data_IF_436213410607
#
_entry.id   IF_436213410607
#
_cell.length_a   1.000
_cell.length_b   1.000
_cell.length_c   1.000
_cell.angle_alpha   90.00
_cell.angle_beta   90.00
_cell.angle_gamma   90.00
#
_symmetry.space_group_name_H-M   'P 1'
#
loop_
_entity.id
_entity.type
_entity.pdbx_description
1 polymer ?
#
# COMPACT_ATOMS: atom_id res chain seq x y z
N UNK A 1 15.79 -44.38 3.30
CA UNK A 1 15.48 -42.79 2.68
C UNK A 1 14.44 -42.26 3.00
N UNK A 2 13.90 -42.86 3.15
CA UNK A 2 12.23 -41.73 3.91
C UNK A 2 12.21 -40.83 4.94
N UNK A 3 12.92 -41.66 5.97
CA UNK A 3 13.33 -41.06 7.33
C UNK A 3 14.38 -40.04 6.84
N UNK A 4 15.91 -39.98 6.47
CA UNK A 4 17.07 -38.99 6.04
C UNK A 4 15.78 -37.66 5.32
N UNK A 5 15.04 -38.06 4.63
CA UNK A 5 14.80 -37.06 3.31
C UNK A 5 13.77 -35.64 4.63
N UNK A 6 13.02 -36.40 5.43
CA UNK A 6 12.07 -36.02 6.22
C UNK A 6 12.56 -34.91 7.52
N UNK A 7 14.03 -35.67 7.65
CA UNK A 7 14.67 -34.80 8.97
C UNK A 7 15.43 -33.51 7.92
N UNK A 8 16.01 -34.11 6.65
CA UNK A 8 15.73 -32.75 6.30
C UNK A 8 15.36 -31.60 5.86
N UNK A 9 13.81 -32.52 5.31
CA UNK A 9 13.17 -31.49 4.89
C UNK A 9 12.07 -30.47 6.37
N UNK A 10 12.31 -30.92 7.64
CA UNK A 10 12.02 -30.36 9.02
C UNK A 10 13.05 -29.52 9.22
N UNK A 11 14.75 -29.82 9.32
CA UNK A 11 15.64 -28.71 9.72
C UNK A 11 15.80 -27.74 7.99
N UNK A 12 15.34 -27.54 7.00
CA UNK A 12 15.54 -26.67 6.02
C UNK A 12 14.06 -25.96 6.48
N UNK A 13 12.93 -26.14 6.64
CA UNK A 13 11.57 -25.39 6.99
C UNK A 13 12.24 -24.75 8.41
N UNK A 14 12.35 -25.69 9.33
CA UNK A 14 13.09 -24.59 10.60
C UNK A 14 13.69 -23.36 10.69
N UNK A 15 14.85 -23.71 9.89
CA UNK A 15 15.92 -22.86 9.23
C UNK A 15 15.05 -21.79 8.50
N UNK A 16 14.11 -21.93 7.66
CA UNK A 16 13.52 -20.42 7.08
C UNK A 16 12.67 -20.16 7.87
N UNK A 17 12.06 -20.75 8.61
CA UNK A 17 11.20 -20.17 10.03
C UNK A 17 11.94 -19.13 11.37
N UNK A 18 13.44 -19.38 11.14
CA UNK A 18 13.97 -18.93 11.66
C UNK A 18 14.68 -17.80 10.97
N UNK A 19 15.13 -17.95 9.77
CA UNK A 19 15.18 -16.72 8.72
C UNK A 19 13.94 -15.61 8.57
N UNK A 20 13.48 -16.53 8.63
CA UNK A 20 11.98 -15.60 8.33
C UNK A 20 11.98 -14.38 10.00
N UNK A 21 11.76 -15.09 10.81
CA UNK A 21 12.13 -14.66 12.17
C UNK A 21 12.52 -13.26 12.16
N UNK A 22 14.16 -13.74 11.84
CA UNK A 22 15.19 -12.74 11.82
C UNK A 22 15.16 -11.68 11.01
N UNK A 23 14.23 -11.72 9.81
CA UNK A 23 13.98 -10.89 8.90
C UNK A 23 13.21 -9.85 9.32
N UNK A 24 11.92 -10.42 10.02
CA UNK A 24 10.94 -10.10 10.61
C UNK A 24 11.37 -8.75 12.09
N UNK A 25 12.45 -8.79 12.39
CA UNK A 25 12.91 -8.25 13.25
C UNK A 25 14.39 -7.24 13.28
N UNK A 26 15.02 -8.03 12.88
CA UNK A 26 16.09 -7.05 12.17
C UNK A 26 16.16 -6.46 11.26
N UNK A 27 16.80 -5.62 11.18
CA UNK A 27 17.12 -3.95 10.49
C UNK A 27 18.60 -4.15 9.68
N UNK A 28 18.76 -3.99 8.45
CA UNK A 28 19.80 -4.17 7.81
C UNK A 28 19.84 -2.95 6.09
N UNK A 29 20.77 -2.47 6.20
CA UNK A 29 20.91 -1.76 4.83
C UNK A 29 20.81 -2.68 3.46
N UNK A 30 20.28 -2.34 2.60
CA UNK A 30 20.01 -3.14 1.47
C UNK A 30 21.22 -2.67 0.54
N UNK A 31 22.18 -3.75 0.14
CA UNK A 31 23.34 -3.85 -0.69
C UNK A 31 23.13 -3.17 -1.96
N UNK A 32 23.91 -1.59 -2.49
CA UNK A 32 23.71 -1.82 -3.41
C UNK A 32 22.27 -0.27 -4.14
N UNK A 33 21.76 -0.49 -3.07
CA UNK A 33 20.75 1.07 -2.47
C UNK A 33 20.86 1.83 -1.41
N UNK A 34 20.26 3.20 -1.34
CA UNK A 34 19.81 4.09 -0.49
C UNK A 34 19.04 3.17 0.62
N UNK A 35 18.39 2.12 0.43
CA UNK A 35 17.47 1.28 1.05
C UNK A 35 17.95 1.04 2.35
N UNK A 36 17.05 1.05 3.43
CA UNK A 36 17.60 0.15 4.48
C UNK A 36 15.67 -0.80 5.25
N UNK A 37 16.22 -1.98 5.08
CA UNK A 37 14.92 -2.27 5.46
C UNK A 37 15.06 -2.98 7.36
N UNK A 38 13.72 -2.28 7.74
CA UNK A 38 13.48 -2.47 8.80
C UNK A 38 13.05 -3.31 9.61
N UNK A 39 12.51 -4.41 8.56
CA UNK A 39 11.62 -5.35 9.52
C UNK A 39 10.13 -4.74 10.09
N UNK A 40 9.70 -5.08 11.11
CA UNK A 40 8.16 -5.14 11.16
C UNK A 40 8.56 -3.07 11.36
N UNK A 41 9.87 -2.60 11.49
CA UNK A 41 9.87 -1.19 11.67
C UNK A 41 9.58 -0.38 10.34
N UNK A 42 9.50 -0.57 9.34
CA UNK A 42 9.15 -0.28 8.44
C UNK A 42 7.35 -0.46 7.78
N UNK A 43 6.70 -1.19 8.88
CA UNK A 43 5.33 -1.03 9.11
C UNK A 43 5.11 0.21 9.33
N UNK A 44 4.71 1.68 8.50
CA UNK A 44 3.89 2.36 9.04
C UNK A 44 2.45 2.69 9.48
N UNK A 45 2.86 2.84 10.93
CA UNK A 45 1.49 2.67 11.77
C UNK A 45 0.66 4.74 11.42
N UNK A 46 -0.93 4.36 11.20
CA UNK A 46 -1.20 4.97 10.62
C UNK A 46 -1.79 6.31 11.71
N UNK A 47 -2.15 7.66 11.32
CA UNK A 47 -2.12 8.95 11.58
C UNK A 47 -3.40 8.09 13.34
N UNK A 48 -3.59 7.13 13.36
CA UNK A 48 -4.98 6.89 14.49
C UNK A 48 -3.90 6.64 15.19
N UNK A 49 -2.94 5.66 14.98
CA UNK A 49 -2.01 5.10 15.97
C UNK A 49 -0.69 5.66 16.33
N UNK A 50 -0.06 6.57 15.86
CA UNK A 50 1.14 7.40 15.55
C UNK A 50 0.92 8.57 16.19
N UNK A 51 -0.43 9.66 15.29
CA UNK A 51 -0.18 10.41 15.04
C UNK A 51 0.56 10.80 14.03
N UNK A 52 0.74 11.90 13.72
CA UNK A 52 1.90 13.19 12.85
C UNK A 52 1.58 13.98 12.64
N UNK A 53 1.72 15.25 11.87
CA UNK A 53 1.57 16.44 12.11
C UNK A 53 0.39 17.15 11.69
N UNK A 54 -0.07 17.99 11.81
CA UNK A 54 -1.22 18.98 11.58
C UNK A 54 -0.51 19.90 10.91
N UNK A 55 -1.00 20.71 10.20
CA UNK A 55 -0.87 21.79 9.09
C UNK A 55 -1.86 22.55 8.52
N UNK A 56 -1.88 23.71 8.68
CA UNK A 56 -3.06 25.03 8.68
C UNK A 56 -2.58 25.83 7.21
N UNK A 57 -3.65 25.52 6.41
CA UNK A 57 -3.20 26.26 5.53
C UNK A 57 -4.30 27.49 5.03
N UNK A 58 -4.11 28.70 4.45
CA UNK A 58 -4.76 30.03 3.89
C UNK A 58 -5.10 29.46 2.08
N UNK A 59 -6.49 29.31 2.10
CA UNK A 59 -6.69 29.20 0.25
C UNK A 59 -7.19 31.07 0.09
N UNK A 60 -6.72 31.06 -0.97
CA UNK A 60 -7.03 32.41 -1.81
C UNK A 60 -7.17 31.89 -2.86
N UNK A 61 -8.26 32.16 -3.88
CA UNK A 61 -8.94 31.78 -4.77
C UNK A 61 -8.43 32.88 -5.76
N UNK A 62 -7.51 32.73 -7.12
CA UNK A 62 -6.93 33.10 -8.65
C UNK A 62 -8.22 34.85 -8.93
N UNK A 63 -7.17 35.40 -9.36
CA UNK A 63 -7.96 36.78 -9.40
C UNK A 63 -8.91 36.26 -10.83
N UNK A 64 -8.53 35.51 -11.57
CA UNK A 64 -9.06 35.09 -12.99
C UNK A 64 -10.29 33.61 -12.35
N UNK A 65 -9.93 33.56 -11.76
CA UNK A 65 -11.19 32.48 -11.62
C UNK A 65 -12.92 33.24 -10.64
N UNK A 66 -14.00 32.76 -12.16
CA UNK A 66 -15.26 33.45 -12.38
C UNK A 66 -16.09 32.34 -11.50
N UNK A 67 -15.86 31.29 -10.87
CA UNK A 67 -16.85 30.85 -10.31
C UNK A 67 -17.24 31.12 -8.45
N UNK A 68 -17.81 30.15 -8.00
CA UNK A 68 -17.83 30.17 -6.80
C UNK A 68 -17.27 29.56 -5.73
N UNK A 69 -16.25 30.75 -5.00
CA UNK A 69 -15.34 30.21 -4.15
C UNK A 69 -15.18 29.07 -3.52
N UNK A 70 -16.50 29.04 -2.61
CA UNK A 70 -16.85 27.60 -2.13
C UNK A 70 -16.48 26.45 -2.78
N UNK A 71 -17.01 26.47 -3.88
CA UNK A 71 -16.77 25.28 -4.86
C UNK A 71 -15.38 24.98 -5.01
N UNK A 72 -14.47 26.30 -5.35
CA UNK A 72 -13.10 26.09 -5.66
C UNK A 72 -12.41 25.32 -4.29
N UNK A 73 -12.68 26.05 -3.16
CA UNK A 73 -12.23 25.07 -1.74
C UNK A 73 -12.72 23.79 -1.51
N UNK A 74 -13.98 23.52 -1.90
CA UNK A 74 -13.93 22.23 -1.86
C UNK A 74 -13.23 21.13 -2.79
N UNK A 75 -13.16 21.68 -4.11
CA UNK A 75 -12.60 21.07 -5.14
C UNK A 75 -11.04 21.03 -4.55
N UNK A 76 -10.20 22.01 -3.95
CA UNK A 76 -8.84 21.73 -3.35
C UNK A 76 -8.77 20.86 -2.02
N UNK A 77 -10.38 20.46 -1.08
CA UNK A 77 -10.46 19.44 -0.64
C UNK A 77 -9.60 17.84 -0.91
N UNK A 78 -10.62 17.78 -1.97
CA UNK A 78 -11.20 16.49 -2.89
C UNK A 78 -9.72 16.33 -3.30
N UNK A 79 -8.92 17.41 -3.99
CA UNK A 79 -7.69 17.09 -4.46
C UNK A 79 -6.46 16.94 -4.08
N UNK A 80 -6.80 17.43 -2.92
CA UNK A 80 -5.43 17.12 -1.74
C UNK A 80 -5.71 15.61 -1.05
N UNK A 81 -7.31 15.39 -1.05
CA UNK A 81 -7.14 14.30 -0.14
C UNK A 81 -7.19 13.12 -1.08
N UNK A 82 -7.11 13.18 -2.81
CA UNK A 82 -6.70 12.41 -3.31
C UNK A 82 -5.37 12.37 -3.64
N UNK A 83 -4.77 13.18 -3.42
CA UNK A 83 -3.30 13.20 -3.49
C UNK A 83 -2.13 12.28 -2.67
N UNK A 84 -3.34 12.68 -1.35
CA UNK A 84 -2.84 11.97 -0.33
C UNK A 84 -2.95 10.42 0.25
N UNK A 85 -4.41 10.42 -0.42
CA UNK A 85 -4.69 8.69 -0.57
C UNK A 85 -3.54 7.84 -1.48
N UNK A 86 -3.06 8.60 -2.40
CA UNK A 86 -2.18 7.80 -2.84
C UNK A 86 -0.92 7.46 -1.95
N UNK A 87 -0.70 7.68 -1.11
CA UNK A 87 0.65 7.53 -0.09
C UNK A 87 0.27 7.07 1.21
N UNK A 88 -1.08 8.21 1.95
CA UNK A 88 -0.96 7.67 3.07
C UNK A 88 -2.78 7.45 2.89
N UNK A 89 -2.94 6.53 3.58
CA UNK A 89 -4.52 5.90 4.25
C UNK A 89 -5.27 6.61 4.92
N UNK A 90 -4.82 7.17 5.83
CA UNK A 90 -5.86 7.70 6.51
C UNK A 90 -5.14 9.15 7.20
N UNK A 91 -4.60 9.86 6.28
CA UNK A 91 -4.75 11.24 5.97
C UNK A 91 -5.94 11.90 6.11
N UNK A 92 -5.51 13.16 6.52
CA UNK A 92 -6.99 14.01 6.79
C UNK A 92 -7.35 14.84 6.00
N UNK A 93 -8.40 15.78 5.25
CA UNK A 93 -7.84 17.10 4.65
C UNK A 93 -9.50 17.49 4.84
N UNK A 94 -9.39 18.65 5.45
CA UNK A 94 -11.03 19.31 5.97
C UNK A 94 -10.80 21.11 5.95
N UNK A 95 -11.47 21.91 5.51
CA UNK A 95 -12.07 22.98 6.06
C UNK A 95 -12.16 23.61 7.19
N UNK A 96 -11.73 24.36 7.76
CA UNK A 96 -11.71 24.83 9.17
C UNK A 96 -12.26 25.97 9.42
N UNK A 97 -12.43 26.59 8.15
CA UNK A 97 -13.16 28.00 8.21
C UNK A 97 -13.11 27.97 6.82
N UNK A 98 -13.79 29.38 6.34
CA UNK A 98 -14.33 29.80 5.44
C UNK A 98 -12.77 29.81 4.23
N UNK A 99 -12.03 29.94 4.56
CA UNK A 99 -11.09 30.22 3.76
C UNK A 99 -9.25 29.17 4.22
N UNK A 100 -9.67 28.33 5.11
CA UNK A 100 -8.62 27.64 5.74
C UNK A 100 -8.89 26.14 5.75
N UNK A 101 -7.61 25.57 5.63
CA UNK A 101 -7.72 24.24 5.35
C UNK A 101 -6.89 23.29 6.41
N UNK A 102 -7.38 22.82 6.70
CA UNK A 102 -6.61 21.96 7.19
C UNK A 102 -6.32 20.68 7.00
N UNK A 103 -4.91 19.56 7.04
CA UNK A 103 -3.61 18.54 6.91
C UNK A 103 -3.28 18.12 7.82
N UNK A 104 -3.61 16.37 7.93
CA UNK A 104 -3.42 16.27 8.87
C UNK A 104 -2.57 14.44 8.23
N UNK A 105 -1.28 14.47 8.78
CA UNK A 105 -0.60 13.25 7.66
C UNK A 105 -0.20 12.46 8.89
N UNK A 106 0.34 11.02 8.76
CA UNK A 106 1.26 10.16 9.33
C UNK A 106 2.74 10.31 9.55
N UNK A 107 3.23 11.63 9.14
CA UNK A 107 4.25 11.60 8.62
C UNK A 107 5.15 13.06 9.40
N UNK A 108 6.63 13.23 9.38
CA UNK A 108 7.13 14.15 9.84
C UNK A 108 7.18 15.57 9.06
N UNK A 109 6.33 15.70 8.15
CA UNK A 109 6.55 16.62 7.34
C UNK A 109 5.37 16.58 6.32
N UNK A 110 4.87 17.65 5.68
CA UNK A 110 3.73 17.46 4.60
C UNK A 110 4.84 17.85 3.03
N UNK A 111 4.49 16.90 2.09
CA UNK A 111 5.15 17.15 0.71
C UNK A 111 4.38 18.24 0.50
N UNK A 112 4.95 19.21 -0.37
CA UNK A 112 4.87 20.07 -1.12
C UNK A 112 3.96 20.10 -2.27
N UNK A 113 4.40 18.34 -2.49
CA UNK A 113 4.00 17.74 -3.76
C UNK A 113 2.62 17.39 -3.73
N UNK A 114 1.98 17.27 -2.14
CA UNK A 114 0.17 17.08 -2.14
C UNK A 114 -0.24 18.44 -2.05
N UNK A 115 0.59 19.50 -2.41
CA UNK A 115 -0.53 20.73 -2.13
C UNK A 115 -0.72 21.41 -3.66
N UNK A 116 -2.24 22.32 -3.28
CA UNK A 116 -2.56 23.17 -4.72
C UNK A 116 -1.92 23.59 -4.92
N UNK A 117 -1.93 24.56 -6.10
CA UNK A 117 -1.30 26.11 -6.28
C UNK A 117 -1.15 26.50 -7.48
N UNK A 118 -0.71 27.47 -7.80
CA UNK A 118 -1.29 28.24 -9.19
C UNK A 118 0.05 28.69 -10.00
N UNK A 119 0.13 28.29 -11.52
CA UNK A 119 0.99 28.11 -12.25
C UNK A 119 0.49 29.49 -13.22
N UNK A 120 2.13 30.19 -13.09
CA UNK A 120 2.16 31.65 -13.79
C UNK A 120 3.16 31.21 -14.82
N UNK A 121 2.97 31.54 -15.97
CA UNK A 121 4.58 31.37 -17.40
C UNK A 121 4.35 33.02 -17.88
N UNK A 122 5.71 33.51 -17.67
CA UNK A 122 5.97 34.82 -17.89
C UNK A 122 7.04 34.72 -18.81
N UNK A 123 7.42 35.92 -19.35
CA UNK A 123 8.53 36.21 -20.56
C UNK A 123 9.69 36.69 -19.98
N UNK A 124 9.47 37.36 -18.35
CA UNK A 124 10.58 37.88 -17.65
C UNK A 124 10.34 36.98 -16.54
N UNK A 125 11.48 37.15 -15.69
CA UNK A 125 12.09 36.55 -14.01
C UNK A 125 11.33 37.85 -13.43
N UNK A 126 10.63 37.21 -12.00
CA UNK A 126 10.68 37.78 -11.27
C UNK A 126 8.65 38.07 -11.24
N UNK A 127 8.75 38.66 -9.74
CA UNK A 127 7.19 38.87 -8.75
C UNK A 127 6.46 40.16 -10.05
N UNK A 128 7.09 40.93 -10.70
CA UNK A 128 6.64 42.16 -10.71
C UNK A 128 6.43 41.89 -13.08
N UNK A 129 6.90 40.79 -13.31
CA UNK A 129 6.49 40.53 -14.38
C UNK A 129 4.82 40.17 -14.60
N UNK A 130 4.73 40.38 -15.47
CA UNK A 130 3.43 39.98 -15.72
C UNK A 130 2.98 38.30 -16.39
N UNK A 131 2.14 37.89 -15.46
CA UNK A 131 2.14 36.41 -15.99
C UNK A 131 0.62 36.14 -17.26
N UNK A 132 1.24 35.71 -18.76
CA UNK A 132 1.09 35.84 -19.60
C UNK A 132 0.07 35.01 -19.67
N UNK A 133 0.34 33.56 -19.06
CA UNK A 133 -0.78 32.10 -19.64
C UNK A 133 -0.67 31.54 -17.96
N UNK A 134 -1.21 31.40 -17.78
CA UNK A 134 -2.37 30.86 -16.33
C UNK A 134 -3.09 29.48 -16.27
N UNK A 135 -3.28 29.22 -14.97
CA UNK A 135 -4.20 27.49 -15.01
C UNK A 135 -5.35 27.83 -15.63
N UNK A 136 -6.06 29.19 -16.02
CA UNK A 136 -7.26 28.83 -16.74
C UNK A 136 -7.11 28.88 -18.15
N UNK A 137 -5.95 29.06 -18.57
CA UNK A 137 -5.58 28.77 -19.88
C UNK A 137 -5.06 27.09 -20.53
N UNK A 138 -4.76 26.46 -19.10
CA UNK A 138 -4.60 25.24 -19.84
C UNK A 138 -6.26 24.38 -19.53
N UNK A 139 -6.17 23.08 -20.30
CA UNK A 139 -7.03 22.45 -20.32
C UNK A 139 -7.11 21.22 -20.03
N UNK A 140 -5.84 20.53 -20.11
CA UNK A 140 -4.82 19.08 -19.65
C UNK A 140 -3.91 18.82 -19.45
N UNK A 141 -3.09 18.18 -18.23
CA UNK A 141 -1.90 18.11 -18.17
C UNK A 141 -1.89 16.11 -18.06
N UNK A 142 -0.46 15.80 -18.21
CA UNK A 142 -0.47 14.45 -18.32
C UNK A 142 1.00 14.20 -18.68
N UNK A 143 1.23 13.26 -17.63
CA UNK A 143 2.47 12.38 -18.28
C UNK A 143 2.83 11.72 -19.00
N UNK A 144 3.87 12.02 -20.39
CA UNK A 144 4.27 11.34 -21.43
C UNK A 144 5.33 11.24 -21.39
N UNK A 145 5.41 9.90 -21.99
CA UNK A 145 7.45 9.64 -22.60
C UNK A 145 7.27 9.90 -23.95
N UNK A 146 8.57 10.71 -24.36
CA UNK A 146 8.81 11.12 -25.41
C UNK A 146 10.15 10.21 -26.14
N UNK A 147 10.31 8.96 -26.49
CA UNK A 147 11.72 8.51 -27.29
C UNK A 147 11.75 8.18 -25.92
N UNK A 148 12.70 8.08 -25.14
CA UNK A 148 13.59 7.50 -24.01
C UNK A 148 13.54 9.43 -22.90
N UNK A 149 12.59 10.29 -22.98
CA UNK A 149 12.62 11.33 -22.53
C UNK A 149 11.32 11.51 -21.75
N UNK A 150 11.58 11.21 -20.33
CA UNK A 150 10.15 11.53 -19.45
C UNK A 150 9.93 12.63 -19.39
N UNK A 151 8.46 13.21 -19.71
CA UNK A 151 8.46 14.77 -19.38
C UNK A 151 6.71 14.94 -18.92
N UNK A 152 6.29 16.36 -18.78
CA UNK A 152 4.97 16.55 -18.55
C UNK A 152 4.19 16.90 -20.44
N UNK A 153 2.83 16.59 -20.70
CA UNK A 153 2.28 17.14 -21.76
C UNK A 153 1.67 18.05 -21.22
N UNK A 154 1.22 19.62 -22.08
CA UNK A 154 0.65 20.27 -21.49
C UNK A 154 -0.91 20.53 -23.13
N UNK A 155 -1.93 20.24 -22.91
CA UNK A 155 -2.70 20.85 -23.57
C UNK A 155 -3.26 22.45 -23.03
N UNK A 156 -3.41 23.15 -23.79
CA UNK A 156 -3.84 24.43 -23.82
C UNK A 156 -5.40 24.56 -24.24
N UNK A 157 -6.43 25.57 -23.75
CA UNK A 157 -7.44 26.24 -24.12
C UNK A 157 -7.43 26.63 -25.44
N UNK A 158 -8.10 26.79 -26.20
CA UNK A 158 -8.58 27.08 -27.20
C UNK A 158 -7.70 29.16 -27.14
N UNK A 159 -8.28 29.52 -25.87
CA UNK A 159 -7.57 30.96 -25.74
C UNK A 159 -6.32 30.78 -25.47
N UNK A 160 -5.66 29.75 -24.46
CA UNK A 160 -4.68 29.53 -23.69
C UNK A 160 -3.61 29.21 -25.08
N UNK A 161 -3.97 28.87 -26.20
CA UNK A 161 -3.18 28.76 -27.43
C UNK A 161 -2.86 30.15 -27.81
N UNK A 162 -3.71 31.01 -28.14
CA UNK A 162 -3.15 31.88 -28.74
C UNK A 162 -2.53 33.00 -27.49
N UNK A 163 -2.84 32.65 -26.27
CA UNK A 163 -1.67 33.41 -25.18
C UNK A 163 -0.46 32.54 -25.09
N UNK A 164 -0.14 31.66 -25.60
CA UNK A 164 1.13 30.77 -25.28
C UNK A 164 1.68 31.19 -26.83
N UNK A 165 1.04 31.13 -27.72
CA UNK A 165 1.65 30.93 -28.73
C UNK A 165 2.23 32.96 -28.85
N UNK A 166 1.67 33.69 -28.79
CA UNK A 166 2.12 35.31 -28.20
C UNK A 166 3.17 35.38 -27.10
N UNK A 167 3.09 34.69 -25.82
CA UNK A 167 4.27 34.38 -24.98
C UNK A 167 5.75 34.07 -25.66
N UNK A 168 5.28 32.37 -26.19
CA UNK A 168 6.62 31.85 -27.29
C UNK A 168 7.30 32.58 -27.66
N UNK A 169 6.23 33.80 -28.84
CA UNK A 169 7.19 34.46 -29.88
C UNK A 169 7.25 35.23 -29.32
N UNK A 170 6.96 35.96 -28.21
CA UNK A 170 8.00 36.90 -27.24
C UNK A 170 9.42 36.48 -26.96
N UNK A 171 9.03 35.91 -26.63
CA UNK A 171 10.28 34.60 -25.63
C UNK A 171 11.24 34.67 -26.70
N UNK A 172 11.25 33.84 -27.51
CA UNK A 172 12.07 33.58 -28.96
C UNK A 172 12.49 34.86 -30.07
N UNK A 173 11.87 36.49 -29.20
CA UNK A 173 12.63 37.31 -29.66
C UNK A 173 13.18 38.10 -28.82
N UNK A 174 13.69 38.10 -27.33
CA UNK A 174 14.15 38.51 -25.98
C UNK A 174 15.74 37.61 -26.53
N UNK A 175 16.62 38.35 -25.82
CA UNK A 175 18.10 38.29 -25.91
C UNK A 175 17.82 36.78 -25.04
N UNK A 176 17.41 36.33 -23.82
CA UNK A 176 17.24 35.52 -23.17
C UNK A 176 17.26 34.24 -23.73
N UNK A 177 15.94 33.99 -24.35
CA UNK A 177 15.10 32.94 -24.82
C UNK A 177 14.47 32.14 -23.86
N UNK A 178 14.36 32.66 -22.91
CA UNK A 178 13.85 31.58 -21.65
C UNK A 178 12.83 31.99 -21.03
N UNK A 179 11.74 31.17 -21.23
CA UNK A 179 10.32 30.92 -20.03
C UNK A 179 10.55 31.01 -19.24
N UNK A 180 9.82 31.51 -17.94
CA UNK A 180 9.66 31.35 -17.03
C UNK A 180 8.88 30.93 -16.12
N UNK A 181 8.46 29.65 -16.03
CA UNK A 181 7.17 28.86 -15.12
C UNK A 181 7.42 29.05 -13.68
N UNK A 182 6.48 29.49 -12.89
CA UNK A 182 6.51 30.05 -11.42
C UNK A 182 4.96 29.27 -11.10
N UNK A 183 5.69 28.45 -10.14
CA UNK A 183 4.36 27.66 -9.01
C UNK A 183 4.52 28.26 -7.54
N UNK A 184 3.07 28.53 -7.21
CA UNK A 184 2.77 28.90 -5.67
C UNK A 184 3.06 30.19 -5.81
N UNK A 185 3.33 31.43 -6.38
CA UNK A 185 3.79 32.20 -6.77
C UNK A 185 5.36 32.67 -5.58
N UNK A 186 6.04 31.63 -5.72
CA UNK A 186 7.46 31.15 -5.34
C UNK A 186 8.35 31.97 -6.78
N UNK A 187 8.25 33.31 -6.74
CA UNK A 187 9.49 33.64 -7.92
C UNK A 187 10.81 33.87 -7.38
N UNK A 188 11.09 33.37 -6.46
CA UNK A 188 12.59 33.00 -6.10
C UNK A 188 13.01 31.78 -6.63
N UNK A 189 12.21 31.02 -6.97
CA UNK A 189 12.50 29.43 -7.12
C UNK A 189 11.79 29.28 -8.63
N UNK A 190 11.90 29.45 -9.96
CA UNK A 190 11.60 29.04 -11.25
C UNK A 190 11.25 27.37 -11.45
N UNK A 191 9.74 26.93 -11.26
CA UNK A 191 9.74 25.52 -11.28
C UNK A 191 10.30 24.92 -12.81
N UNK A 192 10.45 25.78 -13.60
CA UNK A 192 10.88 25.43 -14.93
C UNK A 192 11.18 26.83 -15.61
N UNK A 193 12.49 26.41 -16.50
CA UNK A 193 12.92 27.64 -17.18
C UNK A 193 13.70 26.89 -18.34
N UNK A 194 12.91 26.50 -19.51
CA UNK A 194 12.69 25.92 -20.61
C UNK A 194 13.03 27.18 -21.58
N UNK A 195 14.16 26.75 -22.47
CA UNK A 195 14.46 27.50 -23.74
C UNK A 195 13.33 28.12 -24.51
N UNK A 196 13.24 28.49 -25.36
CA UNK A 196 12.20 28.45 -26.32
C UNK A 196 12.51 29.63 -27.66
N UNK A 197 13.01 28.95 -28.60
CA UNK A 197 13.86 29.65 -29.95
C UNK A 197 12.79 30.09 -30.97
N UNK A 198 11.17 29.23 -30.70
CA UNK A 198 10.50 29.67 -32.10
C UNK A 198 9.22 29.73 -31.51
N UNK A 199 8.63 30.50 -32.20
CA UNK A 199 6.94 30.27 -31.44
C UNK A 199 6.30 29.17 -31.66
N UNK A 200 5.36 28.90 -30.44
CA UNK A 200 4.67 27.81 -30.72
C UNK A 200 3.27 27.73 -30.64
N UNK A 201 2.64 27.53 -32.14
CA UNK A 201 0.82 27.88 -32.37
C UNK A 201 0.83 26.22 -32.01
N UNK A 202 0.77 25.08 -32.15
CA UNK A 202 0.60 24.07 -31.96
C UNK A 202 -0.64 23.66 -30.66
N UNK A 203 -1.19 24.49 -30.09
CA UNK A 203 -2.13 24.68 -29.06
C UNK A 203 -1.39 23.47 -27.35
N UNK A 204 -0.07 23.08 -27.50
CA UNK A 204 0.41 22.09 -27.00
C UNK A 204 1.34 22.07 -26.53
N UNK A 205 2.24 21.52 -25.29
CA UNK A 205 3.94 21.86 -24.94
C UNK A 205 4.18 20.38 -24.29
N UNK A 206 5.58 20.11 -24.15
CA UNK A 206 6.17 19.06 -24.00
C UNK A 206 7.13 19.48 -22.96
N UNK A 207 7.27 20.03 -21.77
CA UNK A 207 8.10 20.04 -20.39
C UNK A 207 8.70 18.98 -20.25
N UNK A 208 10.09 18.75 -20.19
CA UNK A 208 11.32 18.15 -19.74
C UNK A 208 12.25 18.42 -19.58
N UNK A 209 12.94 17.90 -18.30
CA UNK A 209 14.59 18.40 -17.75
C UNK A 209 14.72 17.56 -16.28
N UNK A 210 15.78 18.39 -15.71
CA UNK A 210 16.64 17.51 -14.54
C UNK A 210 15.88 17.40 -13.42
N UNK A 211 14.98 18.25 -12.99
CA UNK A 211 13.54 17.22 -12.13
C UNK A 211 12.84 16.13 -12.39
N UNK A 212 12.51 15.67 -14.03
CA UNK A 212 11.99 14.68 -14.36
C UNK A 212 12.47 13.51 -15.10
N UNK A 213 13.56 12.47 -14.06
CA UNK A 213 14.21 11.96 -14.48
C UNK A 213 13.67 10.35 -15.28
N UNK A 214 12.41 10.14 -14.65
CA UNK A 214 12.08 8.84 -14.54
C UNK A 214 10.26 9.26 -14.41
N UNK A 215 9.46 7.86 -14.69
CA UNK A 215 8.30 8.12 -14.83
C UNK A 215 7.37 8.70 -13.21
N UNK A 216 8.11 8.30 -12.29
CA UNK A 216 7.30 8.25 -10.79
C UNK A 216 7.30 10.05 -10.76
N UNK A 217 8.55 10.74 -11.05
CA UNK A 217 8.91 12.23 -11.00
C UNK A 217 7.89 13.19 -12.00
N UNK A 218 8.08 12.17 -13.30
CA UNK A 218 6.96 12.59 -14.44
C UNK A 218 5.45 13.16 -14.32
N UNK A 219 5.13 12.09 -13.16
CA UNK A 219 3.80 11.87 -12.72
C UNK A 219 3.56 12.44 -11.58
N UNK A 220 4.61 13.18 -11.15
CA UNK A 220 3.99 13.86 -9.45
C UNK A 220 4.70 15.06 -9.72
N UNK A 221 4.94 15.59 -11.31
CA UNK A 221 4.95 16.76 -12.09
C UNK A 221 3.44 17.17 -12.91
N UNK A 222 3.35 15.79 -13.35
CA UNK A 222 1.71 16.20 -13.97
C UNK A 222 0.83 16.63 -13.22
N UNK A 223 0.61 15.81 -12.09
CA UNK A 223 -0.30 15.91 -10.93
C UNK A 223 -0.33 17.12 -9.92
N UNK A 224 1.10 18.07 -9.86
CA UNK A 224 1.39 19.21 -9.28
C UNK A 224 0.43 20.17 -10.39
N UNK A 225 0.80 20.08 -11.23
CA UNK A 225 0.34 21.05 -12.35
C UNK A 225 -0.94 20.87 -12.76
N UNK A 226 -1.65 19.64 -13.05
CA UNK A 226 -3.05 19.71 -12.87
C UNK A 226 -3.75 20.25 -11.53
N UNK A 227 -3.34 20.33 -10.22
CA UNK A 227 -4.03 20.89 -9.44
C UNK A 227 -3.85 22.32 -9.69
N UNK A 228 -3.24 22.83 -10.39
CA UNK A 228 -3.01 24.41 -10.43
C UNK A 228 -4.09 24.94 -12.12
N UNK A 229 -4.95 23.56 -12.20
CA UNK A 229 -6.46 24.31 -12.88
C UNK A 229 -7.25 24.58 -11.65
N UNK A 230 -7.36 24.09 -10.47
CA UNK A 230 -8.35 24.54 -9.63
C UNK A 230 -8.76 25.77 -9.61
N UNK A 231 -7.23 26.68 -9.60
CA UNK A 231 -7.30 28.18 -9.51
C UNK A 231 -7.11 28.21 -7.62
N UNK A 232 -6.91 28.02 -7.00
CA UNK A 232 -6.56 28.34 -5.82
C UNK A 232 -5.44 28.12 -5.36
N UNK A 233 -4.71 29.06 -4.72
CA UNK A 233 -3.07 29.51 -4.13
C UNK A 233 -3.08 28.70 -2.60
N UNK A 234 -1.99 28.37 -2.11
CA UNK A 234 -2.48 27.76 -0.56
C UNK A 234 -0.97 28.48 -0.14
N UNK A 235 -1.08 29.10 0.91
CA UNK A 235 -0.51 29.53 1.86
C UNK A 235 -0.22 28.92 3.12
N UNK A 236 1.06 28.62 3.75
CA UNK A 236 1.27 28.29 5.41
C UNK A 236 0.80 29.72 6.26
N UNK A 237 -0.03 29.25 7.31
CA UNK A 237 -0.53 30.36 8.00
C UNK A 237 0.09 29.74 9.49
N UNK A 238 0.88 28.82 9.89
CA UNK A 238 1.20 28.23 11.27
C UNK A 238 2.23 27.27 11.34
N UNK A 239 2.65 27.67 12.09
CA UNK A 239 3.97 26.37 12.33
C UNK A 239 3.29 25.17 11.97
N UNK A 240 3.74 23.92 11.62
CA UNK A 240 3.40 22.10 11.96
C UNK A 240 3.05 22.04 13.10
N UNK A 241 2.34 21.27 13.45
CA UNK A 241 2.04 20.96 15.16
C UNK A 241 1.88 19.49 15.26
N UNK A 242 2.65 18.59 16.27
CA UNK A 242 2.25 17.77 16.62
C UNK A 242 1.06 16.92 16.56
N UNK A 243 0.46 16.04 15.75
CA UNK A 243 -0.13 15.40 17.08
C UNK A 243 -0.60 13.98 16.93
N UNK A 244 -0.67 13.87 18.17
CA UNK A 244 -0.97 12.69 18.88
C UNK A 244 -2.10 11.65 18.11
N UNK A 245 -1.52 10.75 18.55
CA UNK A 245 -2.72 9.36 17.98
C UNK A 245 -3.99 9.17 18.61
N UNK A 246 -4.84 9.16 17.94
CA UNK A 246 -6.19 9.54 18.30
C UNK A 246 -6.78 7.85 19.40
N UNK A 247 -6.01 6.74 19.21
CA UNK A 247 -5.44 5.65 19.97
C UNK A 247 -4.29 5.88 20.78
N UNK A 248 -4.42 6.28 22.03
CA UNK A 248 -3.29 6.08 22.74
C UNK A 248 -1.93 5.13 22.91
N UNK A 249 -0.95 4.92 23.90
CA UNK A 249 -0.22 4.00 23.62
C UNK A 249 -0.94 2.58 24.26
N UNK A 250 -1.87 2.50 24.79
CA UNK A 250 -2.20 1.50 25.60
C UNK A 250 -2.62 0.70 24.24
N UNK A 251 -3.29 1.25 23.38
CA UNK A 251 -4.05 0.90 22.04
C UNK A 251 -2.99 0.34 21.42
N UNK A 252 -1.67 0.24 21.06
CA UNK A 252 -0.52 0.43 20.33
C UNK A 252 -0.38 -1.33 21.23
N UNK A 253 0.12 -1.29 22.53
CA UNK A 253 0.32 -2.08 23.40
C UNK A 253 -0.84 -3.46 23.30
N UNK A 254 -2.42 -3.05 23.58
CA UNK A 254 -3.40 -4.19 23.18
C UNK A 254 -3.67 -4.83 21.84
N UNK A 255 -3.29 -4.21 21.10
CA UNK A 255 -2.90 -4.57 19.38
C UNK A 255 -2.03 -5.86 19.18
N UNK A 256 -0.71 -5.07 19.85
CA UNK A 256 0.56 -6.63 20.01
C UNK A 256 0.09 -7.54 20.62
N UNK A 257 -0.75 -7.49 22.17
CA UNK A 257 -1.05 -8.69 23.00
C UNK A 257 -1.97 -9.49 22.26
N UNK A 258 -3.14 -8.50 21.74
CA UNK A 258 -3.84 -9.05 21.06
C UNK A 258 -3.80 -10.02 19.84
N UNK A 259 -2.84 -9.40 18.82
CA UNK A 259 -2.20 -10.31 18.03
C UNK A 259 -1.44 -11.74 18.39
N UNK A 260 -0.69 -11.30 19.63
CA UNK A 260 -0.15 -12.70 20.13
C UNK A 260 -1.04 -13.92 20.55
N UNK A 261 -2.47 -13.46 21.44
CA UNK A 261 -2.74 -14.04 22.04
C UNK A 261 -4.02 -15.03 20.77
N UNK A 262 -4.18 -14.38 19.58
CA UNK A 262 -4.96 -14.94 18.55
C UNK A 262 -3.98 -15.97 17.89
N UNK A 263 -2.64 -15.87 17.77
CA UNK A 263 -1.84 -16.56 17.46
C UNK A 263 -1.43 -17.69 18.02
N UNK A 264 -1.65 -17.89 19.33
CA UNK A 264 -1.23 -18.80 20.20
C UNK A 264 -2.57 -19.42 20.24
N UNK A 265 -3.83 -18.63 20.23
CA UNK A 265 -5.31 -19.73 20.67
C UNK A 265 -5.30 -20.39 19.35
N UNK A 266 -4.61 -20.31 18.22
CA UNK A 266 -4.85 -20.87 16.54
C UNK A 266 -4.20 -22.26 17.17
N UNK A 267 -2.77 -21.86 17.54
CA UNK A 267 -1.77 -22.59 17.73
C UNK A 267 -2.35 -23.85 18.80
N UNK A 268 -2.57 -23.48 19.50
CA UNK A 268 -2.92 -24.45 20.92
C UNK A 268 -4.57 -25.15 20.26
N UNK A 269 -5.54 -24.36 19.66
CA UNK A 269 -6.69 -25.09 19.02
C UNK A 269 -6.08 -26.51 18.28
N UNK A 270 -5.21 -25.97 17.23
CA UNK A 270 -4.60 -27.21 16.54
C UNK A 270 -3.67 -28.42 16.93
N UNK A 271 -3.11 -27.79 18.31
CA UNK A 271 -2.70 -28.77 19.21
C UNK A 271 -3.77 -30.00 19.61
N UNK A 272 -5.21 -29.27 20.25
CA UNK A 272 -5.93 -30.02 20.86
C UNK A 272 -6.70 -30.89 19.53
N UNK A 273 -6.83 -30.68 18.40
CA UNK A 273 -7.77 -31.20 17.36
C UNK A 273 -6.71 -32.34 16.83
N UNK A 274 -5.35 -32.17 16.88
CA UNK A 274 -4.68 -32.81 16.05
C UNK A 274 -3.17 -33.31 16.87
N UNK A 275 -3.18 -33.28 17.66
CA UNK A 275 -1.63 -33.12 18.48
C UNK A 275 -0.71 -33.08 17.91
N UNK A 276 0.16 -34.27 17.92
CA UNK A 276 1.39 -33.56 17.46
C UNK A 276 1.88 -33.55 15.96
N UNK A 277 0.55 -33.55 14.59
CA UNK A 277 -0.06 -33.71 13.93
C UNK A 277 -0.43 -31.82 13.61
N UNK A 278 -1.19 -31.38 14.78
CA UNK A 278 -1.35 -29.89 15.05
C UNK A 278 -0.17 -29.43 14.80
N UNK A 279 0.56 -30.10 15.87
CA UNK A 279 2.12 -28.68 16.22
C UNK A 279 2.90 -28.87 15.01
N UNK A 280 3.33 -30.04 13.82
CA UNK A 280 3.41 -30.13 12.77
C UNK A 280 3.16 -28.78 11.62
N UNK A 281 1.32 -28.86 11.51
CA UNK A 281 0.98 -27.79 10.62
C UNK A 281 0.80 -26.49 11.40
N UNK A 282 1.27 -26.14 12.62
CA UNK A 282 1.85 -24.55 13.09
C UNK A 282 2.74 -24.75 13.19
N UNK A 283 3.82 -25.34 12.64
CA UNK A 283 5.13 -24.90 11.90
C UNK A 283 4.61 -24.11 10.77
N UNK A 284 3.97 -24.31 9.63
CA UNK A 284 3.62 -23.66 8.38
C UNK A 284 3.08 -23.10 8.58
N UNK A 285 1.88 -22.51 9.40
CA UNK A 285 1.16 -21.48 9.93
C UNK A 285 1.77 -20.28 9.90
N UNK A 286 2.66 -20.66 11.16
CA UNK A 286 3.96 -19.69 11.87
C UNK A 286 4.42 -18.97 10.75
N UNK A 287 4.98 -20.18 10.02
CA UNK A 287 5.94 -19.29 8.75
C UNK A 287 4.92 -18.24 7.53
N UNK A 288 4.09 -18.83 7.36
CA UNK A 288 3.04 -18.03 6.39
C UNK A 288 2.74 -16.46 7.01
N UNK A 289 3.05 -16.63 8.58
CA UNK A 289 2.56 -15.21 9.66
C UNK A 289 3.75 -14.19 9.16
N UNK A 290 5.06 -14.98 9.65
CA UNK A 290 6.34 -14.21 9.55
C UNK A 290 6.43 -13.73 8.09
N UNK A 291 5.90 -14.65 6.80
CA UNK A 291 6.12 -14.47 5.12
C UNK A 291 5.42 -13.07 5.08
N UNK A 292 3.98 -13.07 5.82
CA UNK A 292 3.29 -11.91 5.29
C UNK A 292 3.52 -11.08 6.34
N UNK A 293 4.25 -10.89 6.99
CA UNK A 293 4.68 -9.20 7.97
C UNK A 293 5.58 -9.18 6.56
N UNK A 294 6.51 -9.63 6.37
CA UNK A 294 7.90 -9.47 5.15
C UNK A 294 7.08 -8.82 4.31
N UNK A 295 6.24 -9.34 3.54
CA UNK A 295 5.93 -8.94 2.11
C UNK A 295 5.31 -7.59 2.79
N UNK A 296 4.65 -7.55 3.89
CA UNK A 296 3.82 -6.21 4.10
C UNK A 296 4.93 -5.02 4.37
N UNK A 297 6.02 -5.62 4.94
CA UNK A 297 7.07 -4.67 5.17
C UNK A 297 7.67 -4.15 4.03
N UNK A 298 7.68 -5.25 2.65
CA UNK A 298 8.72 -4.76 1.46
C UNK A 298 7.65 -3.91 1.05
N UNK A 299 5.98 -3.76 0.84
CA UNK A 299 5.31 -3.30 0.38
C UNK A 299 5.05 -1.48 0.82
N UNK A 300 5.67 -1.47 1.88
CA UNK A 300 5.40 -0.20 2.33
C UNK A 300 3.89 -0.06 3.02
N UNK A 301 3.16 -1.28 3.75
CA UNK A 301 1.73 -1.12 4.02
C UNK A 301 1.87 -0.20 5.24
N UNK A 302 1.01 0.71 5.14
CA UNK A 302 0.08 1.25 6.48
C UNK A 302 -0.74 0.54 7.22
N UNK A 303 -0.56 0.53 8.37
CA UNK A 303 -1.10 -0.67 9.82
C UNK A 303 -1.70 0.81 10.57
N UNK A 304 -3.06 0.88 10.13
CA UNK A 304 -4.41 1.50 10.85
C UNK A 304 -5.38 0.23 11.41
N UNK A 305 -5.77 0.97 12.70
CA UNK A 305 -6.39 -0.14 13.26
C UNK A 305 -7.45 -0.97 12.67
N UNK A 306 -7.87 -0.76 11.23
CA UNK A 306 -8.93 -1.38 10.29
C UNK A 306 -7.82 -2.04 9.94
N UNK A 307 -6.60 -1.76 9.47
CA UNK A 307 -6.16 -2.41 8.82
C UNK A 307 -5.28 -3.86 9.62
N UNK A 308 -4.98 -3.38 10.89
CA UNK A 308 -4.42 -4.29 11.97
C UNK A 308 -5.70 -5.59 11.81
N UNK A 309 -7.16 -5.30 11.94
CA UNK A 309 -8.15 -6.29 11.84
C UNK A 309 -8.02 -6.86 10.42
N UNK A 310 -7.71 -6.25 9.38
CA UNK A 310 -7.80 -6.98 8.06
C UNK A 310 -6.71 -8.39 8.22
N UNK A 311 -5.35 -7.82 8.85
CA UNK A 311 -4.11 -8.81 9.09
C UNK A 311 -4.60 -10.07 10.47
N UNK A 312 -5.60 -9.56 11.27
CA UNK A 312 -6.09 -10.92 11.62
C UNK A 312 -6.77 -11.97 11.54
N UNK A 313 -7.88 -11.01 10.46
CA UNK A 313 -8.47 -11.94 9.45
C UNK A 313 -7.73 -12.60 9.08
N UNK A 314 -7.28 -12.44 8.70
CA UNK A 314 -6.34 -13.14 7.55
C UNK A 314 -5.34 -13.74 7.84
N UNK A 315 -4.83 -13.65 9.58
CA UNK A 315 -4.33 -15.29 9.82
C UNK A 315 -4.90 -16.10 10.21
N UNK A 316 -6.30 -16.02 11.10
CA UNK A 316 -7.50 -16.27 11.24
C UNK A 316 -7.92 -17.67 9.98
N UNK A 317 -7.98 -16.91 8.99
CA UNK A 317 -8.20 -17.67 7.43
C UNK A 317 -7.26 -18.51 7.45
N UNK A 318 -5.83 -18.07 7.58
CA UNK A 318 -4.62 -18.86 7.41
C UNK A 318 -4.92 -19.97 7.78
N UNK A 319 -4.64 -20.24 9.35
CA UNK A 319 -5.33 -21.19 10.52
C UNK A 319 -6.40 -21.99 9.73
N UNK A 320 -7.56 -21.59 9.24
CA UNK A 320 -8.44 -22.54 8.96
C UNK A 320 -8.15 -23.45 7.44
N UNK A 321 -7.47 -22.89 6.56
CA UNK A 321 -6.96 -23.66 5.68
C UNK A 321 -6.08 -24.37 6.20
N UNK A 322 -5.17 -24.59 6.73
CA UNK A 322 -4.14 -25.67 7.60
C UNK A 322 -4.72 -26.43 7.75
N UNK A 323 -6.18 -26.55 8.41
CA UNK A 323 -7.37 -27.43 9.40
C UNK A 323 -7.88 -27.96 8.17
N UNK A 324 -8.12 -26.96 7.09
CA UNK A 324 -8.83 -28.17 5.62
C UNK A 324 -8.33 -29.36 5.62
N UNK A 325 -6.46 -29.80 5.08
CA UNK A 325 -6.18 -30.56 5.01
C UNK A 325 -5.91 -31.49 5.97
N UNK A 326 -5.95 -31.17 6.94
CA UNK A 326 -6.04 -32.07 8.24
C UNK A 326 -7.40 -33.00 8.86
N UNK A 327 -8.11 -31.81 8.59
CA UNK A 327 -9.66 -32.30 8.76
C UNK A 327 -9.64 -33.58 7.52
N UNK A 328 -9.56 -33.53 6.39
CA UNK A 328 -9.61 -34.23 4.89
C UNK A 328 -8.66 -35.81 5.47
N UNK A 329 -7.42 -35.72 6.19
CA UNK A 329 -6.72 -36.93 6.57
C UNK A 329 -7.27 -37.16 7.42
N UNK A 330 -7.96 -36.65 8.75
CA UNK A 330 -8.63 -37.62 9.41
C UNK A 330 -10.27 -38.33 8.94
N UNK A 331 -11.05 -37.37 7.55
CA UNK A 331 -11.45 -38.39 7.40
C UNK A 331 -11.52 -39.65 6.33
N UNK A 332 -10.34 -39.41 5.45
CA UNK A 332 -9.96 -40.78 4.76
C UNK A 332 -9.39 -41.55 5.50
N UNK A 333 -8.84 -41.14 6.96
CA UNK A 333 -8.55 -42.19 7.78
C UNK A 333 -9.61 -43.35 8.41
N UNK A 334 -10.51 -42.02 8.77
CA UNK A 334 -12.33 -42.93 9.52
C UNK A 334 -12.92 -43.81 8.26
N UNK A 335 -12.61 -43.57 7.00
CA UNK A 335 -12.85 -44.27 5.94
C UNK A 335 -12.32 -45.65 5.66
N UNK A 336 -11.54 -46.28 6.64
CA UNK A 336 -10.80 -46.84 7.08
C UNK A 336 -9.22 -47.28 6.02
N UNK A 337 -9.20 -46.38 5.38
CA UNK A 337 -7.85 -46.35 4.65
C UNK A 337 -6.66 -46.60 5.83
N UNK A 338 -5.84 -46.67 5.49
CA UNK A 338 -3.94 -47.02 6.08
C UNK A 338 -3.87 -45.80 6.52
N UNK A 339 -3.00 -45.43 7.38
CA UNK A 339 -2.75 -44.04 8.25
C UNK A 339 -1.45 -43.41 7.32
N UNK A 340 -0.55 -43.82 6.47
CA UNK A 340 0.11 -43.24 5.15
C UNK A 340 -0.76 -43.04 4.09
N UNK A 341 -1.54 -43.63 3.52
CA UNK A 341 -2.34 -43.46 2.42
C UNK A 341 -3.17 -42.50 2.99
N UNK A 342 -4.28 -42.19 3.88
CA UNK A 342 -4.81 -41.48 4.01
C UNK A 342 -3.97 -39.98 3.88
N UNK A 343 -2.96 -39.47 3.88
CA UNK A 343 -2.35 -38.28 3.99
C UNK A 343 -2.02 -38.35 2.48
N UNK A 344 -1.75 -39.25 1.60
CA UNK A 344 -1.75 -39.10 0.19
C UNK A 344 -3.18 -39.04 -0.23
N UNK A 345 -4.26 -39.68 -0.30
CA UNK A 345 -5.26 -39.43 -1.03
C UNK A 345 -6.30 -37.97 -0.39
N UNK A 346 -5.84 -37.82 0.57
CA UNK A 346 -6.37 -36.67 1.44
C UNK A 346 -6.17 -35.04 0.72
N UNK A 347 -5.12 -35.27 -0.22
CA UNK A 347 -4.52 -33.90 -0.76
C UNK A 347 -5.02 -33.61 -2.10
N UNK A 348 -5.23 -34.58 -2.90
CA UNK A 348 -6.27 -33.86 -4.20
C UNK A 348 -7.55 -33.48 -3.94
N UNK A 349 -8.34 -33.97 -3.20
CA UNK A 349 -9.66 -33.17 -2.35
C UNK A 349 -9.58 -31.63 -2.02
N UNK A 350 -8.69 -31.57 -0.65
CA UNK A 350 -8.15 -31.01 0.19
C UNK A 350 -7.65 -29.47 -0.78
N UNK A 351 -7.06 -29.87 -1.62
CA UNK A 351 -6.22 -28.79 -2.63
C UNK A 351 -7.66 -27.77 -3.47
N UNK A 352 -8.64 -29.11 -3.96
CA UNK A 352 -9.43 -27.88 -4.43
C UNK A 352 -10.33 -27.18 -3.27
N UNK A 353 -10.54 -28.35 -2.74
CA UNK A 353 -11.37 -27.14 -1.54
C UNK A 353 -11.02 -26.00 -1.09
N UNK A 354 -9.49 -26.33 -1.27
CA UNK A 354 -8.52 -24.92 -0.64
C UNK A 354 -8.52 -23.80 -1.84
N UNK A 355 -8.46 -24.15 -3.10
CA UNK A 355 -8.78 -23.24 -4.14
C UNK A 355 -9.66 -22.45 -4.14
N UNK A 356 -10.80 -23.54 -4.10
CA UNK A 356 -11.69 -22.28 -4.32
C UNK A 356 -12.43 -21.72 -3.01
N UNK A 357 -12.11 -21.91 -1.53
CA UNK A 357 -12.16 -21.10 -1.02
C UNK A 357 -11.07 -20.09 -0.83
N UNK A 358 -9.77 -19.82 -1.45
CA UNK A 358 -9.11 -18.64 -1.56
C UNK A 358 -9.54 -17.90 -2.86
N UNK A 359 -10.59 -18.75 -3.86
CA UNK A 359 -10.75 -18.08 -5.01
C UNK A 359 -11.98 -16.95 -4.69
N UNK A 360 -12.80 -17.67 -3.66
CA UNK A 360 -14.39 -16.71 -3.64
C UNK A 360 -13.79 -15.86 -2.42
N UNK A 361 -12.23 -15.94 -1.50
CA UNK A 361 -12.50 -15.05 -0.66
C UNK A 361 -11.25 -13.99 -1.03
N UNK A 362 -10.61 -14.20 -1.68
CA UNK A 362 -9.74 -13.64 -2.61
C UNK A 362 -10.85 -12.35 -3.48
N UNK A 363 -11.47 -13.09 -4.35
CA UNK A 363 -12.93 -12.05 -4.92
C UNK A 363 -13.53 -11.49 -4.15
N UNK A 364 -13.89 -11.49 -3.00
CA UNK A 364 -14.96 -11.00 -2.02
C UNK A 364 -14.25 -10.15 -1.74
N UNK A 365 -13.09 -10.24 -1.05
CA UNK A 365 -12.30 -9.21 -0.35
C UNK A 365 -12.01 -8.01 -1.60
N UNK A 366 -11.48 -8.08 -2.96
CA UNK A 366 -10.87 -7.31 -4.11
C UNK A 366 -12.13 -6.90 -4.12
N UNK A 367 -13.79 -6.78 -4.56
CA UNK A 367 -14.49 -6.35 -4.50
C UNK A 367 -14.92 -5.58 -3.57
N UNK A 368 -14.70 -5.84 -1.86
CA UNK A 368 -14.91 -4.75 -0.74
C UNK A 368 -14.16 -3.63 -1.35
N UNK A 369 -12.75 -3.47 -1.67
CA UNK A 369 -11.66 -2.57 -2.51
C UNK A 369 -12.91 -1.32 -3.41
N UNK A 370 -13.63 -1.71 -3.98
CA UNK A 370 -14.52 -1.41 -4.74
C UNK A 370 -15.48 0.06 -3.63
N UNK A 371 -15.58 -0.09 -2.42
CA UNK A 371 -16.68 0.59 -1.53
C UNK A 371 -15.72 1.81 -1.23
N UNK A 372 -16.37 3.31 -1.20
CA UNK A 372 -15.41 4.39 -1.02
C UNK A 372 -15.44 4.59 0.07
N UNK A 373 -14.93 3.79 1.21
CA UNK A 373 -14.55 4.05 2.28
C UNK A 373 -12.61 3.62 2.39
N UNK A 374 -11.88 4.31 2.90
CA UNK A 374 -10.30 4.32 3.66
C UNK A 374 -10.10 3.20 3.82
N UNK A 375 -10.61 2.79 5.53
CA UNK A 375 -11.19 1.89 6.35
C UNK A 375 -11.24 0.52 6.04
N UNK A 376 -12.25 0.36 4.56
CA UNK A 376 -12.89 -1.25 4.48
C UNK A 376 -11.47 -1.71 3.30
N UNK A 377 -10.74 -0.33 2.99
CA UNK A 377 -10.04 -0.56 1.75
C UNK A 377 -8.77 -1.05 2.15
N UNK A 378 -8.26 -0.37 3.20
CA UNK A 378 -7.16 -0.56 4.29
C UNK A 378 -6.96 -2.72 4.99
N UNK A 379 -8.32 -2.23 5.42
CA UNK A 379 -8.99 -3.69 5.91
C UNK A 379 -8.68 -4.63 4.45
N UNK A 380 -9.15 -4.71 3.38
CA UNK A 380 -8.80 -5.35 1.94
C UNK A 380 -7.68 -5.61 2.44
N UNK A 381 -6.66 -4.23 1.87
CA UNK A 381 -5.56 -4.28 0.81
C UNK A 381 -4.69 -5.36 2.29
N UNK A 382 -5.27 -5.25 3.78
CA UNK A 382 -3.80 -5.72 4.28
C UNK A 382 -4.06 -7.31 4.70
N UNK A 383 -5.53 -7.28 4.76
CA UNK A 383 -6.04 -9.47 4.48
C UNK A 383 -5.64 -9.66 3.00
N UNK A 384 -5.41 -9.42 1.96
CA UNK A 384 -4.90 -9.32 0.75
C UNK A 384 -3.59 -9.55 0.59
N UNK A 385 -2.39 -9.13 1.27
CA UNK A 385 -1.20 -9.57 1.07
C UNK A 385 -1.24 -10.69 2.17
N UNK A 386 -1.63 -10.98 2.71
CA UNK A 386 -1.52 -12.18 3.90
C UNK A 386 -2.06 -13.57 2.69
N UNK A 387 -2.54 -13.41 1.80
CA UNK A 387 -3.16 -15.11 0.73
C UNK A 387 -1.66 -15.34 0.22
N UNK A 388 -0.68 -14.77 -0.47
CA UNK A 388 0.13 -15.17 -1.11
C UNK A 388 0.99 -16.58 -0.05
N UNK A 389 1.21 -15.73 0.86
CA UNK A 389 1.86 -16.84 2.08
C UNK A 389 0.99 -17.72 2.57
N UNK A 390 -0.20 -17.59 2.23
CA UNK A 390 -1.11 -18.73 3.27
C UNK A 390 -1.55 -19.23 1.92
N UNK A 391 -1.56 -19.09 0.66
CA UNK A 391 -1.53 -20.14 -0.28
C UNK A 391 -0.60 -21.07 -0.33
N UNK A 392 0.95 -20.48 -0.47
CA UNK A 392 1.91 -21.54 -0.61
C UNK A 392 2.14 -22.53 0.58
N UNK A 393 2.03 -21.88 2.31
CA UNK A 393 1.93 -22.80 2.94
C UNK A 393 0.61 -23.91 3.03
N UNK A 394 -0.33 -22.95 2.97
CA UNK A 394 -1.45 -24.59 3.06
C UNK A 394 -1.86 -25.63 1.60
N UNK A 395 -1.22 -24.82 0.51
CA UNK A 395 -0.90 -25.93 -0.51
C UNK A 395 -0.36 -27.10 -0.36
N UNK A 396 0.88 -26.03 -0.28
CA UNK A 396 2.37 -26.78 -0.42
C UNK A 396 3.07 -27.49 1.07
N UNK A 397 3.95 -26.68 1.81
CA UNK A 397 4.41 -26.51 2.69
C UNK A 397 3.71 -27.76 4.02
N UNK A 398 2.49 -27.32 4.21
CA UNK A 398 1.70 -28.36 5.45
C UNK A 398 1.76 -29.79 4.78
N UNK A 399 1.67 -29.96 3.18
CA UNK A 399 1.21 -30.94 2.97
C UNK A 399 2.87 -31.55 3.36
N UNK A 400 3.60 -31.40 2.86
CA UNK A 400 5.15 -31.56 2.87
C UNK A 400 5.36 -32.33 4.23
N UNK A 401 5.00 -31.55 5.15
CA UNK A 401 5.60 -31.40 6.63
C UNK A 401 4.84 -32.69 7.26
N UNK A 402 3.24 -32.97 6.67
CA UNK A 402 2.30 -34.06 7.26
C UNK A 402 2.86 -34.99 6.97
N UNK A 403 3.01 -35.21 5.32
CA UNK A 403 3.43 -36.59 5.08
C UNK A 403 5.01 -36.81 5.44
N UNK A 404 5.82 -36.07 5.70
CA UNK A 404 6.91 -36.43 6.18
C UNK A 404 7.15 -36.33 7.70
N UNK A 405 5.91 -36.30 8.85
CA UNK A 405 5.58 -36.74 10.02
C UNK A 405 5.09 -38.28 9.92
N UNK A 406 4.72 -39.04 8.73
CA UNK A 406 4.52 -40.26 8.78
C UNK A 406 5.89 -41.18 9.14
N UNK A 407 7.06 -40.54 8.06
CA UNK A 407 8.34 -41.09 8.47
C UNK A 407 8.57 -41.44 9.53
N UNK A 408 8.06 -40.73 11.04
CA UNK A 408 9.05 -40.91 12.10
C UNK A 408 7.93 -41.97 12.69
N UNK A 409 6.97 -41.41 12.87
CA UNK A 409 5.62 -41.90 13.48
C UNK A 409 4.47 -43.27 12.56
N UNK A 410 4.89 -44.11 12.17
CA UNK A 410 4.41 -45.24 11.04
C UNK A 410 2.76 -46.14 11.70
N UNK A 411 3.17 -45.98 13.31
CA UNK A 411 2.14 -46.95 13.96
C UNK A 411 1.75 -46.15 15.33
N UNK A 412 1.39 -45.01 15.64
CA UNK A 412 1.27 -44.62 16.46
C UNK A 412 -0.04 -43.68 16.38
N UNK A 413 -1.59 -43.91 16.00
CA UNK A 413 -2.39 -43.20 15.82
C UNK A 413 -2.78 -42.42 17.04
N UNK A 414 -2.92 -42.96 17.94
CA UNK A 414 -3.16 -41.83 19.14
C UNK A 414 -2.62 -40.57 19.60
N UNK A 415 -1.65 -40.52 19.11
CA UNK A 415 -0.60 -39.65 18.96
C UNK A 415 -1.25 -38.21 17.51
N UNK A 416 -2.23 -38.32 17.32
CA UNK A 416 -2.73 -37.58 16.05
C UNK A 416 -4.57 -37.68 16.39
N UNK A 417 -4.62 -38.02 17.32
CA UNK A 417 -6.46 -38.12 17.41
C UNK A 417 -6.81 -38.79 16.55
N UNK A 418 -7.04 -39.45 16.05
CA UNK A 418 -7.45 -40.22 14.57
C UNK A 418 -8.28 -41.72 14.96
N UNK A 419 -9.56 -41.63 14.86
CA UNK A 419 -10.42 -42.86 15.43
C UNK A 419 -10.84 -43.54 13.88
N UNK A 420 -10.42 -44.69 13.82
CA UNK A 420 -11.49 -45.16 13.11
C UNK A 420 -13.11 -45.58 12.87
N UNK A 421 -13.76 -45.45 11.98
CA UNK A 421 -15.43 -45.22 11.89
C UNK A 421 -16.16 -46.63 12.85
N UNK A 422 -15.67 -47.95 12.71
CA UNK A 422 -15.53 -48.91 13.31
C UNK A 422 -15.43 -49.45 14.83
N UNK A 423 -14.47 -48.22 14.83
CA UNK A 423 -14.19 -48.07 16.24
C UNK A 423 -15.25 -47.14 17.46
N UNK A 424 -15.91 -46.13 16.36
CA UNK A 424 -16.86 -45.53 16.72
C UNK A 424 -18.34 -46.10 17.02
N UNK A 425 -18.71 -47.06 16.34
CA UNK A 425 -20.21 -47.63 16.70
C UNK A 425 -19.75 -48.87 17.95
N UNK A 426 -18.81 -48.65 18.52
CA UNK A 426 -18.27 -49.28 20.26
C UNK A 426 -18.54 -48.59 21.13
N UNK A 427 -19.04 -47.53 20.83
CA UNK A 427 -18.20 -46.78 21.92
C UNK A 427 -19.92 -45.55 22.21
N UNK A 428 -20.91 -46.02 21.45
CA UNK A 428 -22.50 -45.65 21.66
C UNK A 428 -23.47 -46.80 21.90
#
# INVERSE_FOLDING_TARGET
MKKKRAIRNYVLVSIFIVLSLLLTFISFPVPGTNYNYLGIGNLHMGLELNGGIKNTYNLEVADWYEGNKMDAYNKTVERIQYLLDLNYSDAKVYLCSDNKITIEVPDTSINKNYLVGLIEMKSESGKDAEAKVTGQDIASVKYMLSGTTHGVYIEFTEKGKEKFAKLTKEVASSDKQTMYIYMDKDYENAFSEPKVTEENSYGYTFISGSGITNKKTGEEYARKLESSLIGVNMSTELDPIEVKGTFGNATKIAIYVTTVVIVIACVIIGVILFRELGLVSMLSYIFALMVSVIISALCDMQVTFAGWIGFMLGFVFNYFLHMFYLNRVKKEYAMGKKFIVSFTSAYKPALFNILDVLLITTGTVLLTMIVPSNAIRIMALNFVITIPATAFTSLFLNKVLAVDYTAFNLRNEKKVNFVRGDEIDEVE
#
